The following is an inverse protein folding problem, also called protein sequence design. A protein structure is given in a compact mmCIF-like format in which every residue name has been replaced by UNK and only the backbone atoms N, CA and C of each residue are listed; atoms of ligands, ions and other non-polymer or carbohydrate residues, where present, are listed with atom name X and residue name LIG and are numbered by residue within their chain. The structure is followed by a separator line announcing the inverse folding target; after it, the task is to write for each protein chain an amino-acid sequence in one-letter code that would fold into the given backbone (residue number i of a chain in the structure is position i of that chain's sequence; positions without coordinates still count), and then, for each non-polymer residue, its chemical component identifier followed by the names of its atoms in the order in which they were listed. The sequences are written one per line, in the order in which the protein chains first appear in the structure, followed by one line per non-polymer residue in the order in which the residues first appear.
data_IF_926882167880
#
_entry.id   IF_926882167880
#
_cell.length_a   1.000
_cell.length_b   1.000
_cell.length_c   1.000
_cell.angle_alpha   90.00
_cell.angle_beta   90.00
_cell.angle_gamma   90.00
#
_symmetry.space_group_name_H-M   'P 1'
#
loop_
_entity.id
_entity.type
_entity.pdbx_description
1 polymer ?
#
# COMPACT_ATOMS: atom_id res chain seq x y z
N UNK A 1 -2.70 -3.34 10.61
CA UNK A 1 -3.14 -2.39 10.12
C UNK A 1 -4.36 -2.28 10.17
N UNK A 2 -5.70 -1.53 10.65
CA UNK A 2 -6.85 -1.46 10.73
C UNK A 2 -7.52 -1.58 8.95
N UNK A 3 -8.44 -1.74 9.04
CA UNK A 3 -9.13 -1.54 7.63
C UNK A 3 -9.22 -0.64 7.14
N UNK A 4 -10.11 0.26 7.83
CA UNK A 4 -9.91 2.07 7.34
C UNK A 4 -8.70 2.33 7.34
N UNK A 5 -7.95 2.21 8.00
CA UNK A 5 -6.16 3.12 7.84
C UNK A 5 -5.84 2.83 6.39
N UNK A 6 -5.87 1.19 6.10
CA UNK A 6 -5.29 1.06 4.68
C UNK A 6 -6.67 1.53 3.66
N UNK A 7 -7.70 1.91 3.76
CA UNK A 7 -8.62 2.37 2.97
C UNK A 7 -8.23 3.66 2.76
N UNK A 8 -8.07 4.15 3.99
CA UNK A 8 -7.68 5.82 3.95
C UNK A 8 -6.64 6.55 3.23
N UNK A 9 -5.47 4.98 3.11
CA UNK A 9 -4.20 5.01 2.72
C UNK A 9 -4.47 4.96 1.31
N UNK A 10 -5.42 4.23 0.62
CA UNK A 10 -5.76 3.94 -0.59
C UNK A 10 -6.01 5.47 -1.07
N UNK A 11 -6.86 5.96 -0.54
CA UNK A 11 -7.39 6.97 -0.71
C UNK A 11 -6.87 8.58 -1.12
N UNK A 12 -5.88 8.26 0.10
CA UNK A 12 -4.55 9.42 0.32
C UNK A 12 -3.66 9.62 -0.83
N UNK A 13 -3.18 8.39 -1.40
CA UNK A 13 -2.25 8.06 -2.06
C UNK A 13 -2.51 7.83 -3.83
N UNK A 14 -4.29 7.52 -4.22
CA UNK A 14 -4.84 7.36 -5.24
C UNK A 14 -4.61 6.05 -5.63
N UNK A 15 -4.16 5.30 -5.03
CA UNK A 15 -4.13 3.63 -5.17
C UNK A 15 -4.87 3.05 -5.29
N UNK A 16 -6.04 3.60 -5.92
CA UNK A 16 -7.48 3.03 -5.73
C UNK A 16 -7.75 1.56 -6.21
N UNK A 17 -7.10 0.81 -6.89
CA UNK A 17 -7.02 -0.47 -7.40
C UNK A 17 -6.13 -1.33 -7.11
N UNK A 18 -6.11 -2.76 -6.47
CA UNK A 18 -4.90 -3.56 -6.14
C UNK A 18 -4.07 -3.62 -7.20
N UNK A 19 -4.14 -3.19 -8.64
CA UNK A 19 -3.05 -3.40 -9.22
C UNK A 19 -1.87 -2.35 -9.24
N UNK A 20 -2.45 -0.77 -9.00
CA UNK A 20 -1.26 -0.10 -8.87
C UNK A 20 -0.74 -0.05 -7.16
N UNK A 21 -1.65 -0.44 -6.46
CA UNK A 21 -0.45 -0.95 -5.08
C UNK A 21 0.14 -2.05 -5.38
N UNK A 22 0.17 -3.22 -5.96
CA UNK A 22 0.85 -4.13 -6.22
C UNK A 22 2.42 -3.73 -7.07
N UNK A 23 2.15 -2.70 -7.81
CA UNK A 23 2.96 -2.40 -8.88
C UNK A 23 4.26 -1.01 -8.03
N UNK A 24 3.34 -0.42 -7.56
CA UNK A 24 4.03 0.78 -6.79
C UNK A 24 4.70 0.16 -5.47
N UNK A 25 4.33 -1.12 -4.66
CA UNK A 25 4.58 -1.73 -3.56
C UNK A 25 5.54 -2.40 -3.93
N UNK A 26 5.96 -2.86 -5.08
CA UNK A 26 6.85 -3.74 -5.44
C UNK A 26 6.63 -5.67 -4.67
N UNK A 27 5.00 -5.59 -3.95
CA UNK A 27 3.83 -6.56 -3.64
C UNK A 27 3.62 -7.73 -4.63
N UNK A 28 3.85 -9.18 -4.31
CA UNK A 28 2.92 -10.02 -4.78
C UNK A 28 1.37 -9.44 -4.81
N UNK A 29 1.12 -9.43 -6.53
CA UNK A 29 -0.44 -9.34 -6.64
C UNK A 29 -1.56 -10.00 -5.71
N UNK A 30 -1.40 -11.43 -5.59
CA UNK A 30 -2.29 -12.55 -4.79
C UNK A 30 -2.24 -11.54 -3.25
N UNK A 31 -1.13 -11.04 -2.66
CA UNK A 31 -1.05 -10.81 -1.19
C UNK A 31 -1.90 -9.47 -1.14
N UNK A 32 -1.47 -8.80 -2.26
CA UNK A 32 -2.70 -7.28 -2.12
C UNK A 32 -3.95 -7.34 -2.65
N UNK A 33 -4.10 -8.09 -3.40
CA UNK A 33 -5.69 -8.34 -3.95
C UNK A 33 -6.54 -8.94 -2.52
N UNK A 34 -5.72 -9.94 -1.16
CA UNK A 34 -5.79 -10.34 -0.51
C UNK A 34 -6.84 -9.21 0.57
N UNK A 35 -5.39 -8.52 0.68
CA UNK A 35 -5.53 -7.39 1.92
C UNK A 35 -6.66 -5.95 1.31
N UNK A 36 -7.08 -5.62 -0.15
CA UNK A 36 -8.17 -4.92 -0.59
C UNK A 36 -9.80 -6.12 -0.32
N UNK A 37 -9.23 -7.09 -0.43
CA UNK A 37 -10.73 -8.02 -0.27
C UNK A 37 -11.10 -8.11 1.49
N UNK A 38 -9.72 -7.83 2.50
CA UNK A 38 -9.65 -8.20 3.22
C UNK A 38 -10.41 -6.65 4.16
N UNK A 39 -9.76 -5.61 3.79
CA UNK A 39 -10.27 -4.12 4.15
C UNK A 39 -11.67 -3.67 3.76
N UNK A 40 -12.28 -3.92 3.05
CA UNK A 40 -13.35 -4.03 1.80
C UNK A 40 -14.44 -4.99 2.99
N UNK A 41 -14.16 -6.42 3.50
CA UNK A 41 -14.65 -7.09 4.74
C UNK A 41 -14.63 -6.63 5.72
N UNK A 42 -14.24 -5.72 6.60
CA UNK A 42 -14.34 -4.98 7.44
C UNK A 42 -12.91 -5.27 8.54
N UNK A 43 -11.84 -6.63 7.73
CA UNK A 43 -10.91 -7.13 8.66
C UNK A 43 -9.88 -6.58 8.73
N UNK A 44 -8.73 -6.44 9.65
CA UNK A 44 -7.68 -5.69 9.94
C UNK A 44 -6.99 -6.81 8.54
N UNK A 45 -6.14 -5.85 8.15
CA UNK A 45 -4.76 -5.96 7.11
C UNK A 45 -3.35 -6.51 7.76
N UNK A 46 -3.25 -7.90 7.28
CA UNK A 46 -1.90 -8.18 8.33
C UNK A 46 -0.59 -7.39 7.47
N UNK A 47 -0.02 -6.71 7.62
CA UNK A 47 1.08 -5.90 6.72
C UNK A 47 2.29 -6.09 7.56
N UNK A 48 3.46 -6.51 6.35
CA UNK A 48 5.20 -6.87 6.83
C UNK A 48 5.44 -5.14 7.22
N UNK A 49 6.20 -4.83 8.31
CA UNK A 49 7.19 -3.66 8.50
C UNK A 49 8.06 -3.18 7.76
N UNK A 50 8.56 -3.65 6.80
CA UNK A 50 9.08 -3.11 5.39
C UNK A 50 8.09 -2.85 4.40
N UNK A 51 6.91 -3.05 4.52
CA UNK A 51 5.77 -2.43 3.22
C UNK A 51 5.23 -1.42 3.50
N UNK A 52 4.92 -1.55 5.36
CA UNK A 52 4.01 -0.32 6.37
C UNK A 52 5.13 0.73 5.86
N UNK A 53 6.59 0.83 5.88
CA UNK A 53 6.97 1.98 5.88
C UNK A 53 6.74 2.29 4.19
N UNK A 54 7.05 1.47 3.36
CA UNK A 54 6.79 1.48 1.78
C UNK A 54 6.02 2.41 1.70
N UNK A 55 4.51 1.78 2.39
CA UNK A 55 3.37 2.78 2.15
C UNK A 55 3.12 3.88 2.81
N UNK A 56 3.99 4.45 3.83
CA UNK A 56 4.39 6.00 4.55
C UNK A 56 5.30 6.33 3.57
N UNK A 57 6.32 6.15 2.81
CA UNK A 57 7.26 6.81 1.79
C UNK A 57 6.04 7.32 1.10
N UNK A 58 5.48 6.16 -0.03
CA UNK A 58 4.49 6.60 -0.89
C UNK A 58 3.80 7.83 -0.51
N UNK A 59 2.57 7.67 0.31
CA UNK A 59 1.83 8.39 1.45
C UNK A 59 2.76 10.24 1.25
N UNK A 60 3.74 9.67 1.29
CA UNK A 60 4.58 11.18 1.91
C UNK A 60 5.19 11.87 0.09
N UNK A 61 4.80 10.87 -0.76
CA UNK A 61 5.38 11.54 -2.14
C UNK A 61 6.90 11.26 -2.08
N UNK A 62 7.76 10.63 -1.10
CA UNK A 62 9.38 9.67 -1.31
C UNK A 62 9.48 8.84 -2.42
N UNK A 63 10.13 8.81 -3.07
CA UNK A 63 10.65 8.06 -4.61
C UNK A 63 11.77 7.04 -3.68
N UNK A 64 12.06 5.98 -4.99
CA UNK A 64 12.78 4.95 -4.32
C UNK A 64 14.24 5.86 -4.49
N UNK A 65 15.73 5.33 -3.99
CA UNK A 65 16.61 5.60 -3.42
C UNK A 65 17.57 6.41 -4.86
N UNK A 66 17.27 5.33 -5.79
CA UNK A 66 17.92 5.54 -7.08
C UNK A 66 17.18 6.76 -8.17
N UNK A 67 15.89 7.12 -7.66
CA UNK A 67 15.25 7.87 -8.53
C UNK A 67 15.42 9.27 -8.35
N UNK A 68 16.36 9.66 -7.10
CA UNK A 68 16.59 11.20 -7.29
C UNK A 68 17.92 11.38 -8.34
N UNK A 69 17.85 12.80 -8.58
CA UNK A 69 19.07 13.41 -9.38
C UNK A 69 19.94 14.05 -7.99
N UNK A 70 20.79 13.66 -8.22
CA UNK A 70 22.18 13.86 -7.15
C UNK A 70 23.65 14.17 -7.96
#
# INVERSE_FOLDING_TARGET
MKAQDFLAWTKATGLTTARQAYEELGASRNLVQQWYADAEAGKDVTIKRHVALAMTAIAQGLKPWDEYER
#
